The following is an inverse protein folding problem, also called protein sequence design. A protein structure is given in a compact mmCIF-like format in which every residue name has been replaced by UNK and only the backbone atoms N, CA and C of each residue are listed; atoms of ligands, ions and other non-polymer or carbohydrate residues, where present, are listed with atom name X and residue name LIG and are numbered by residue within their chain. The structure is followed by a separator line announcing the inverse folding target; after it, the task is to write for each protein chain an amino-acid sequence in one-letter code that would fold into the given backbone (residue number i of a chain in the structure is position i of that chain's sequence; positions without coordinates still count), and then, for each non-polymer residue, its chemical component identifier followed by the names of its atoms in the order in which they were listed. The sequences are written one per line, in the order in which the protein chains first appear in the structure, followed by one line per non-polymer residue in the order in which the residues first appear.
data_IF_981046059925
#
_entry.id   IF_981046059925
#
_cell.length_a   1.000
_cell.length_b   1.000
_cell.length_c   1.000
_cell.angle_alpha   90.00
_cell.angle_beta   90.00
_cell.angle_gamma   90.00
#
_symmetry.space_group_name_H-M   'P 1'
#
loop_
_entity.id
_entity.type
_entity.pdbx_description
1 polymer ?
#
# COMPACT_ATOMS: atom_id res chain seq x y z
N UNK A 1 -17.44 -17.40 -6.82
CA UNK A 1 -18.55 -16.82 -7.61
C UNK A 1 -19.39 -18.36 -8.00
N UNK A 2 -18.74 -19.40 -8.82
CA UNK A 2 -19.67 -20.94 -9.48
C UNK A 2 -20.49 -21.50 -7.76
N UNK A 3 -19.55 -21.25 -6.89
CA UNK A 3 -20.24 -21.82 -5.34
C UNK A 3 -21.46 -21.03 -4.93
N UNK A 4 -21.65 -19.89 -5.20
CA UNK A 4 -22.77 -18.67 -4.96
C UNK A 4 -23.59 -18.71 -6.15
N UNK A 5 -23.15 -18.91 -7.34
CA UNK A 5 -24.54 -19.32 -8.05
C UNK A 5 -25.32 -20.33 -7.89
N UNK A 6 -24.52 -21.81 -8.05
CA UNK A 6 -25.00 -22.96 -7.56
C UNK A 6 -26.15 -23.10 -5.99
N UNK A 7 -25.93 -22.08 -4.77
CA UNK A 7 -26.37 -21.84 -3.82
C UNK A 7 -27.75 -20.53 -4.27
N UNK A 8 -27.84 -20.12 -5.19
CA UNK A 8 -28.74 -19.24 -5.13
C UNK A 8 -29.58 -19.35 -6.75
N UNK A 9 -28.79 -20.53 -7.55
CA UNK A 9 -29.84 -20.43 -8.85
C UNK A 9 -30.98 -22.08 -8.66
N UNK A 10 -30.10 -22.85 -7.79
CA UNK A 10 -30.23 -24.04 -7.43
C UNK A 10 -31.71 -24.03 -6.89
N UNK A 11 -32.13 -23.69 -6.02
CA UNK A 11 -33.45 -23.43 -5.45
C UNK A 11 -34.16 -22.71 -6.22
N UNK A 12 -33.80 -21.39 -7.06
CA UNK A 12 -34.35 -20.69 -8.12
C UNK A 12 -36.13 -21.89 -9.05
N UNK A 13 -34.88 -23.14 -9.58
CA UNK A 13 -35.82 -23.48 -10.29
C UNK A 13 -37.28 -24.39 -9.74
N UNK A 14 -37.41 -24.63 -8.26
CA UNK A 14 -38.59 -25.08 -7.60
C UNK A 14 -39.14 -24.62 -7.08
N UNK A 15 -39.24 -22.89 -7.79
CA UNK A 15 -40.87 -22.53 -7.08
C UNK A 15 -41.22 -21.26 -8.05
N UNK A 16 -42.71 -21.07 -7.88
CA UNK A 16 -43.47 -20.42 -8.67
C UNK A 16 -43.32 -18.39 -8.36
N UNK A 17 -43.35 -17.40 -9.09
CA UNK A 17 -43.63 -16.00 -8.80
C UNK A 17 -42.39 -15.16 -8.42
N UNK A 18 -42.30 -14.00 -9.14
CA UNK A 18 -40.88 -13.20 -9.06
C UNK A 18 -41.24 -12.60 -8.12
N UNK A 19 -41.84 -12.34 -7.04
CA UNK A 19 -41.83 -11.54 -5.83
C UNK A 19 -40.62 -12.24 -5.11
N UNK A 20 -40.94 -13.49 -4.68
CA UNK A 20 -39.47 -14.35 -4.21
C UNK A 20 -37.79 -13.86 -4.83
N UNK A 21 -37.88 -14.02 -6.00
CA UNK A 21 -36.30 -13.75 -6.83
C UNK A 21 -35.96 -12.35 -5.94
N UNK A 22 -37.18 -11.09 -6.13
CA UNK A 22 -36.57 -9.57 -5.94
C UNK A 22 -36.17 -9.75 -4.30
N UNK A 23 -36.81 -10.24 -3.68
CA UNK A 23 -36.52 -10.84 -2.07
C UNK A 23 -35.23 -10.63 -2.17
N UNK A 24 -34.61 -11.92 -2.55
CA UNK A 24 -33.06 -12.93 -2.57
C UNK A 24 -32.54 -11.72 -3.28
N UNK A 25 -32.14 -11.50 -4.41
CA UNK A 25 -31.30 -10.84 -5.22
C UNK A 25 -31.49 -9.06 -5.38
N UNK A 26 -32.64 -8.63 -4.96
CA UNK A 26 -32.17 -7.29 -4.51
C UNK A 26 -31.27 -6.76 -3.82
N UNK A 27 -31.35 -7.61 -2.09
CA UNK A 27 -29.94 -7.34 -1.18
C UNK A 27 -28.83 -7.75 -1.69
N UNK A 28 -28.91 -8.53 -2.62
CA UNK A 28 -27.33 -9.11 -3.31
C UNK A 28 -26.48 -7.71 -4.09
N UNK A 29 -27.72 -7.40 -5.31
CA UNK A 29 -27.48 -6.62 -5.89
C UNK A 29 -27.41 -4.64 -5.39
N UNK A 30 -28.10 -4.31 -4.41
CA UNK A 30 -27.70 -3.29 -3.40
C UNK A 30 -26.73 -3.41 -2.21
N UNK A 31 -26.22 -5.04 -2.12
CA UNK A 31 -24.75 -4.90 -1.02
C UNK A 31 -23.65 -3.93 -1.43
N UNK A 32 -23.00 -3.89 -2.79
CA UNK A 32 -22.23 -3.12 -2.97
C UNK A 32 -22.67 -1.52 -2.41
N UNK A 33 -23.66 -1.20 -3.01
CA UNK A 33 -24.44 0.14 -3.26
C UNK A 33 -24.38 0.83 -1.90
N UNK A 34 -25.12 0.19 -1.05
CA UNK A 34 -25.50 0.28 0.57
C UNK A 34 -23.96 -0.11 1.01
N UNK A 35 -23.14 -0.33 0.86
CA UNK A 35 -21.86 -0.84 2.16
C UNK A 35 -20.71 0.59 1.56
N UNK A 36 -21.05 0.54 0.03
CA UNK A 36 -19.83 1.72 -0.10
C UNK A 36 -20.22 3.54 0.61
N UNK A 37 -22.05 3.73 0.19
CA UNK A 37 -22.09 4.59 0.85
C UNK A 37 -21.88 4.75 2.69
N UNK A 38 -22.12 3.46 2.73
CA UNK A 38 -22.01 3.50 4.43
C UNK A 38 -20.71 3.86 5.05
N UNK A 39 -20.08 2.63 4.58
CA UNK A 39 -18.78 2.84 4.78
C UNK A 39 -17.90 3.87 4.41
N UNK A 40 -17.96 4.84 3.34
CA UNK A 40 -17.24 5.39 3.03
C UNK A 40 -16.39 5.03 1.73
N UNK A 41 -16.95 4.25 0.78
CA UNK A 41 -16.79 3.73 -0.41
C UNK A 41 -15.64 2.71 0.01
N UNK A 42 -15.88 1.37 1.34
CA UNK A 42 -15.64 0.64 1.04
C UNK A 42 -16.65 -0.96 1.47
N UNK A 43 -16.44 -2.15 0.94
CA UNK A 43 -17.37 -3.25 1.57
C UNK A 43 -16.59 -3.87 2.22
N UNK A 44 -17.28 -4.51 3.19
CA UNK A 44 -16.83 -5.61 4.16
C UNK A 44 -15.39 -6.49 3.70
N UNK A 45 -15.21 -7.06 2.45
CA UNK A 45 -14.82 -7.80 1.08
C UNK A 45 -13.25 -6.65 1.05
N UNK A 46 -13.33 -5.52 0.68
CA UNK A 46 -12.73 -4.32 0.24
C UNK A 46 -12.01 -3.80 1.67
N UNK A 47 -12.36 -3.82 2.72
CA UNK A 47 -11.79 -3.72 4.24
C UNK A 47 -11.13 -4.90 5.06
N UNK A 48 -11.21 -5.81 4.23
CA UNK A 48 -10.42 -7.03 4.38
C UNK A 48 -9.57 -7.01 3.93
N UNK A 49 -8.67 -6.00 2.72
CA UNK A 49 -7.89 -6.28 1.71
C UNK A 49 -7.19 -4.83 1.53
N UNK A 50 -8.06 -3.69 3.28
CA UNK A 50 -6.96 -2.82 3.04
C UNK A 50 -7.40 -1.40 1.68
N UNK A 51 -8.24 -1.81 0.82
CA UNK A 51 -8.47 -0.90 0.07
C UNK A 51 -9.97 -0.35 -0.18
N UNK A 52 -9.90 0.58 -0.43
CA UNK A 52 -11.15 2.19 -0.73
C UNK A 52 -11.52 2.24 -1.97
N UNK A 53 -12.78 2.96 -2.62
CA UNK A 53 -13.01 3.34 -3.60
C UNK A 53 -12.87 4.98 -3.23
N UNK A 54 -11.72 6.07 -3.89
CA UNK A 54 -11.77 6.72 -3.74
C UNK A 54 -11.68 8.21 -4.74
N UNK A 55 -11.95 9.13 -5.35
CA UNK A 55 -12.11 9.82 -6.38
C UNK A 55 -10.24 9.87 -7.24
N UNK A 56 -10.42 10.03 -8.60
CA UNK A 56 -8.91 10.63 -8.86
C UNK A 56 -7.53 11.32 -8.26
N UNK A 57 -9.11 12.47 -7.57
CA UNK A 57 -7.93 13.53 -6.84
C UNK A 57 -7.70 13.20 -5.32
N UNK A 58 -8.02 11.68 -5.20
CA UNK A 58 -7.77 11.08 -3.55
C UNK A 58 -8.93 11.85 -2.85
N UNK A 59 -9.94 12.25 -3.09
CA UNK A 59 -11.10 12.65 -2.12
C UNK A 59 -12.23 11.67 -2.00
N UNK A 60 -13.29 12.01 -1.22
CA UNK A 60 -13.96 10.96 -1.38
C UNK A 60 -15.04 10.85 -1.72
N UNK A 61 -15.10 10.27 -2.75
CA UNK A 61 -16.56 9.33 -3.72
C UNK A 61 -18.13 10.19 -3.30
N UNK A 62 -18.51 10.99 -3.86
CA UNK A 62 -20.11 11.31 -3.83
C UNK A 62 -20.92 10.38 -4.16
N UNK A 63 -22.24 10.51 -3.33
CA UNK A 63 -23.25 9.45 -3.42
C UNK A 63 -23.50 8.92 -5.11
N UNK A 64 -23.71 10.63 -5.54
CA UNK A 64 -23.89 9.92 -6.97
C UNK A 64 -22.71 9.57 -8.23
N UNK A 65 -21.36 9.30 -7.88
CA UNK A 65 -20.43 8.74 -7.91
C UNK A 65 -20.85 6.68 -7.67
N UNK A 66 -20.97 6.78 -5.87
CA UNK A 66 -21.59 5.39 -5.86
C UNK A 66 -22.57 4.70 -6.88
N UNK A 67 -23.46 5.16 -7.38
CA UNK A 67 -25.07 5.55 -7.86
C UNK A 67 -24.63 4.99 -9.19
N UNK A 68 -23.66 6.01 -9.96
CA UNK A 68 -23.11 5.57 -11.47
C UNK A 68 -22.07 4.39 -11.41
N UNK A 69 -21.42 4.27 -10.55
CA UNK A 69 -20.58 2.68 -10.73
C UNK A 69 -21.87 1.62 -10.14
N UNK A 70 -22.64 1.68 -9.44
CA UNK A 70 -24.00 0.84 -9.54
C UNK A 70 -24.80 0.34 -10.75
N UNK A 71 -24.69 1.95 -11.23
CA UNK A 71 -26.19 1.61 -12.55
C UNK A 71 -25.48 1.19 -13.81
N UNK A 72 -24.26 1.32 -14.00
CA UNK A 72 -23.66 0.88 -15.03
C UNK A 72 -22.84 -0.65 -14.81
N UNK A 73 -23.05 -1.31 -13.71
CA UNK A 73 -23.08 -2.38 -13.12
C UNK A 73 -23.53 -3.60 -14.16
N UNK A 74 -25.02 -3.34 -14.12
CA UNK A 74 -25.32 -4.32 -14.92
C UNK A 74 -24.84 -4.32 -16.14
N UNK A 75 -24.20 -3.15 -16.88
CA UNK A 75 -23.88 -3.54 -18.72
C UNK A 75 -22.55 -3.65 -18.48
N UNK A 76 -21.64 -3.67 -17.16
CA UNK A 76 -20.35 -4.81 -17.22
C UNK A 76 -20.12 -6.01 -17.27
N UNK A 77 -21.60 -6.17 -16.18
CA UNK A 77 -21.35 -7.98 -15.84
C UNK A 77 -22.58 -8.44 -16.21
N UNK A 78 -24.10 -8.17 -17.00
CA UNK A 78 -24.92 -8.73 -17.37
C UNK A 78 -24.91 -8.59 -18.84
N UNK A 79 -24.79 -7.40 -19.25
CA UNK A 79 -24.68 -7.34 -20.90
C UNK A 79 -23.80 -7.81 -21.31
N UNK A 80 -22.91 -7.92 -21.24
CA UNK A 80 -21.46 -8.10 -21.65
C UNK A 80 -20.94 -9.03 -20.79
N UNK A 81 -21.38 -9.43 -20.53
CA UNK A 81 -20.57 -11.32 -19.79
C UNK A 81 -19.26 -10.67 -18.88
N UNK A 82 -18.93 -9.45 -18.80
CA UNK A 82 -17.94 -9.02 -18.10
C UNK A 82 -16.63 -8.66 -19.23
N UNK A 83 -16.86 -8.62 -20.34
CA UNK A 83 -15.59 -8.63 -21.15
C UNK A 83 -15.64 -7.22 -21.28
N UNK A 84 -16.56 -6.13 -21.05
CA UNK A 84 -16.34 -4.21 -20.96
C UNK A 84 -15.85 -4.06 -19.55
N UNK A 85 -16.04 -5.04 -18.73
CA UNK A 85 -15.09 -4.46 -17.95
C UNK A 85 -13.76 -4.52 -18.03
N UNK A 86 -13.41 -6.06 -18.29
CA UNK A 86 -12.50 -6.85 -18.74
C UNK A 86 -11.27 -5.85 -19.62
N UNK A 87 -12.08 -5.26 -20.91
CA UNK A 87 -11.08 -4.83 -21.80
C UNK A 87 -11.07 -2.76 -21.37
N UNK A 88 -12.01 -2.14 -19.96
CA UNK A 88 -11.76 -0.97 -19.81
C UNK A 88 -10.43 -0.56 -18.93
N UNK A 89 -10.24 -1.86 -18.21
CA UNK A 89 -9.39 -2.09 -17.15
C UNK A 89 -7.98 -2.11 -17.92
N UNK A 90 -7.92 -3.03 -18.91
CA UNK A 90 -6.60 -3.63 -19.68
C UNK A 90 -6.16 -2.41 -20.74
N UNK A 91 -7.19 -1.78 -20.96
CA UNK A 91 -6.94 -0.35 -22.00
C UNK A 91 -6.38 0.80 -21.61
N UNK A 92 -6.76 1.17 -20.00
CA UNK A 92 -6.68 2.19 -19.47
C UNK A 92 -5.13 2.44 -18.55
N UNK A 93 -4.75 1.21 -18.16
CA UNK A 93 -3.45 0.67 -17.06
C UNK A 93 -3.87 1.40 -15.49
N UNK A 94 -4.51 2.16 -15.46
CA UNK A 94 -5.27 2.50 -13.83
C UNK A 94 -5.81 1.60 -13.71
N UNK A 95 -6.37 0.15 -14.06
CA UNK A 95 -7.33 -0.71 -13.14
C UNK A 95 -8.54 -0.27 -12.89
N UNK A 96 -9.46 0.49 -14.24
CA UNK A 96 -10.43 1.38 -13.94
C UNK A 96 -11.83 0.18 -14.45
N UNK A 97 -12.93 0.00 -14.28
CA UNK A 97 -14.25 -0.41 -15.30
C UNK A 97 -14.99 0.65 -15.85
N UNK A 98 -15.66 0.30 -16.40
CA UNK A 98 -16.57 1.16 -16.99
C UNK A 98 -17.34 2.24 -16.03
N UNK A 99 -17.56 1.59 -15.23
CA UNK A 99 -18.20 2.37 -14.21
C UNK A 99 -17.61 3.13 -13.24
N UNK A 100 -16.21 2.59 -12.86
CA UNK A 100 -15.08 3.39 -12.39
C UNK A 100 -14.91 4.52 -13.48
N UNK A 101 -14.65 4.65 -14.50
CA UNK A 101 -14.39 5.94 -15.42
C UNK A 101 -15.45 6.88 -15.65
N UNK A 102 -16.61 6.45 -15.67
CA UNK A 102 -18.11 7.63 -15.55
C UNK A 102 -17.92 8.11 -14.77
N UNK A 103 -17.76 7.56 -12.94
CA UNK A 103 -17.66 7.82 -11.94
C UNK A 103 -16.47 9.05 -11.78
N UNK A 104 -15.72 8.79 -12.56
CA UNK A 104 -14.22 9.75 -12.17
C UNK A 104 -12.86 8.74 -10.63
N UNK A 105 -13.51 7.30 -10.69
CA UNK A 105 -12.98 6.87 -9.34
C UNK A 105 -12.27 5.64 -9.74
N UNK A 106 -11.60 5.59 -8.83
CA UNK A 106 -10.65 4.40 -8.60
C UNK A 106 -10.50 3.88 -7.22
N UNK A 107 -9.60 2.67 -7.26
CA UNK A 107 -9.36 1.63 -6.22
C UNK A 107 -8.44 1.95 -5.66
N UNK A 108 -8.01 2.76 -4.46
CA UNK A 108 -6.58 2.59 -3.32
C UNK A 108 -6.27 1.55 -2.47
N UNK A 109 -5.42 1.54 -2.24
CA UNK A 109 -4.64 0.62 -0.93
C UNK A 109 -4.54 1.81 0.31
N UNK A 110 -4.95 1.56 1.17
CA UNK A 110 -4.75 2.00 2.36
C UNK A 110 -3.09 1.97 3.41
N UNK A 111 -2.93 0.94 2.93
CA UNK A 111 -1.82 0.13 3.64
C UNK A 111 -0.66 0.83 2.89
N UNK A 112 0.04 1.93 3.50
CA UNK A 112 1.56 2.29 3.19
C UNK A 112 2.20 1.29 4.11
N UNK A 113 3.14 1.04 3.11
CA UNK A 113 4.40 -0.13 3.49
C UNK A 113 5.39 0.63 4.26
N UNK A 114 4.86 1.22 5.99
CA UNK A 114 6.07 2.16 6.08
C UNK A 114 5.84 0.71 8.08
N UNK A 115 7.26 0.27 7.73
CA UNK A 115 7.36 -0.36 9.24
C UNK A 115 7.79 0.18 10.06
N UNK A 116 7.08 0.26 11.28
CA UNK A 116 7.94 0.82 12.31
C UNK A 116 9.30 0.68 12.55
N UNK A 117 10.14 -0.32 11.60
CA UNK A 117 11.50 -0.29 11.74
C UNK A 117 11.69 0.63 10.65
N UNK A 118 11.28 1.77 9.92
CA UNK A 118 11.04 2.85 9.46
C UNK A 118 11.24 3.88 9.83
N UNK A 119 10.93 3.87 11.02
CA UNK A 119 11.15 5.10 12.22
C UNK A 119 12.43 5.29 12.69
N UNK A 120 12.88 6.20 12.67
CA UNK A 120 14.73 6.51 12.82
C UNK A 120 15.65 6.44 14.25
N UNK A 121 14.53 5.30 15.33
CA UNK A 121 14.48 5.13 16.65
C UNK A 121 14.78 3.91 16.76
N UNK A 122 16.46 3.20 16.31
CA UNK A 122 17.69 2.66 17.10
C UNK A 122 16.70 2.79 18.40
N UNK A 123 16.31 1.71 19.72
CA UNK A 123 16.44 2.36 20.91
C UNK A 123 17.76 1.81 21.34
N UNK A 124 18.49 3.40 21.64
CA UNK A 124 19.80 3.32 22.26
C UNK A 124 19.63 3.35 23.57
N UNK A 125 20.32 2.42 24.24
CA UNK A 125 20.65 1.77 25.64
C UNK A 125 20.97 3.59 26.39
N UNK A 126 20.49 3.61 27.68
CA UNK A 126 20.30 4.99 28.29
C UNK A 126 22.36 5.07 28.61
N UNK A 127 22.62 4.48 28.70
CA UNK A 127 24.44 4.04 28.91
C UNK A 127 25.49 4.07 27.62
N UNK A 128 24.76 3.91 26.80
CA UNK A 128 25.46 4.39 25.28
C UNK A 128 26.22 5.53 25.32
N UNK A 129 27.72 4.68 25.01
CA UNK A 129 28.96 5.83 24.38
C UNK A 129 28.95 5.84 23.02
N UNK A 130 28.89 7.29 22.33
CA UNK A 130 28.62 7.81 21.23
C UNK A 130 31.02 7.39 20.96
N UNK A 131 30.71 6.53 19.30
CA UNK A 131 32.17 6.11 18.69
C UNK A 131 32.74 7.37 18.19
N UNK A 132 31.85 7.68 17.17
CA UNK A 132 32.13 8.99 16.16
C UNK A 132 31.15 10.32 16.76
N UNK A 133 31.80 11.24 17.52
CA UNK A 133 31.28 12.54 17.66
C UNK A 133 30.94 13.31 16.23
N UNK A 134 31.82 13.15 15.13
CA UNK A 134 31.74 13.53 14.29
C UNK A 134 30.30 13.87 13.40
N UNK A 135 29.41 12.90 13.86
CA UNK A 135 27.77 12.64 12.89
C UNK A 135 27.05 13.64 13.06
N UNK A 136 27.38 14.65 14.11
CA UNK A 136 26.49 15.81 14.53
C UNK A 136 26.73 16.73 12.99
N UNK A 137 27.76 16.15 12.03
CA UNK A 137 27.76 16.77 11.01
C UNK A 137 27.02 16.62 9.91
N UNK A 138 26.65 15.08 10.08
CA UNK A 138 25.88 14.62 8.79
C UNK A 138 24.13 15.27 8.69
N UNK A 139 23.79 15.47 7.70
CA UNK A 139 22.14 15.75 7.42
C UNK A 139 21.57 14.73 7.53
N UNK A 140 20.14 14.91 8.25
CA UNK A 140 19.06 13.65 7.85
C UNK A 140 19.01 12.88 6.51
N UNK A 141 19.21 13.33 5.77
CA UNK A 141 19.59 12.76 3.87
C UNK A 141 20.33 12.14 3.99
N UNK A 142 21.69 12.33 4.73
CA UNK A 142 22.85 11.51 5.03
C UNK A 142 22.12 10.19 5.55
N UNK A 143 21.78 10.10 6.68
CA UNK A 143 21.11 9.10 7.81
C UNK A 143 20.08 8.47 6.78
N UNK A 144 19.37 8.98 6.18
CA UNK A 144 18.24 8.22 5.74
C UNK A 144 18.71 7.49 4.39
N UNK A 145 19.73 7.72 3.68
CA UNK A 145 20.56 7.04 2.89
C UNK A 145 21.25 5.49 3.10
N UNK A 146 21.96 6.13 4.64
CA UNK A 146 22.31 4.81 5.31
C UNK A 146 21.49 3.69 6.14
N UNK A 147 20.48 4.59 6.19
CA UNK A 147 19.18 3.69 6.64
C UNK A 147 18.44 2.81 5.26
N UNK A 148 18.44 3.56 4.35
CA UNK A 148 17.90 2.52 3.24
C UNK A 148 18.91 1.58 2.64
N UNK A 149 20.12 1.75 2.78
CA UNK A 149 21.51 0.65 2.62
C UNK A 149 21.32 0.11 3.12
N UNK A 150 20.71 0.17 4.59
CA UNK A 150 21.16 -0.76 5.71
C UNK A 150 19.91 -1.74 5.47
N UNK A 151 19.16 -0.99 5.49
CA UNK A 151 17.46 -2.20 5.17
C UNK A 151 17.46 -3.02 3.91
N UNK A 152 17.75 -2.58 3.25
CA UNK A 152 17.65 -2.89 1.50
C UNK A 152 19.00 -4.34 1.45
N UNK A 153 19.92 -4.56 2.32
CA UNK A 153 21.08 -4.86 1.88
C UNK A 153 20.72 -6.04 2.33
N UNK A 154 19.33 -6.55 3.29
CA UNK A 154 18.59 -7.11 3.87
C UNK A 154 18.32 -8.78 2.92
N UNK A 155 17.64 -7.45 2.61
CA UNK A 155 16.65 -8.27 1.10
C UNK A 155 17.20 -8.83 -0.38
N UNK A 156 18.69 -7.94 -0.52
CA UNK A 156 19.46 -8.42 -1.55
C UNK A 156 20.49 -9.42 -1.68
N UNK A 157 19.74 -10.52 -2.59
CA UNK A 157 20.56 -11.57 -3.34
C UNK A 157 22.10 -11.50 -3.70
N UNK A 158 22.43 -10.33 -4.50
CA UNK A 158 23.45 -9.89 -4.88
C UNK A 158 24.30 -9.44 -4.02
N UNK A 159 25.71 -10.37 -3.70
CA UNK A 159 26.29 -10.56 -3.10
C UNK A 159 27.29 -8.61 -3.55
N UNK A 160 27.83 -8.70 -4.70
CA UNK A 160 28.48 -7.62 -5.08
C UNK A 160 28.30 -6.56 -5.03
N UNK A 161 26.65 -6.38 -5.69
CA UNK A 161 25.94 -5.09 -5.27
C UNK A 161 25.79 -4.68 -3.90
N UNK A 162 25.73 -5.62 -2.97
CA UNK A 162 25.86 -5.31 -1.36
C UNK A 162 26.74 -4.50 -1.14
N UNK A 163 27.83 -5.38 -1.29
CA UNK A 163 29.44 -5.09 -1.05
C UNK A 163 30.08 -3.65 -1.61
N UNK A 164 29.51 -3.09 -2.88
CA UNK A 164 29.63 -1.76 -3.47
C UNK A 164 28.64 -0.96 -2.51
N UNK A 165 27.59 -1.31 -2.88
CA UNK A 165 26.85 -0.24 -1.93
C UNK A 165 26.92 0.45 -1.01
N UNK A 166 27.62 -0.86 0.31
CA UNK A 166 28.25 -0.27 1.82
C UNK A 166 29.01 0.47 1.83
N UNK A 167 30.33 0.00 0.51
CA UNK A 167 31.59 0.23 0.36
C UNK A 167 31.56 2.04 -0.04
N UNK A 168 30.24 2.46 -1.23
CA UNK A 168 30.37 3.85 -1.20
C UNK A 168 29.81 4.31 -0.40
N UNK A 169 28.83 4.13 0.38
CA UNK A 169 28.04 4.87 1.49
C UNK A 169 29.22 5.09 2.55
N UNK A 170 30.09 4.14 2.62
CA UNK A 170 30.74 4.48 3.70
C UNK A 170 31.95 5.72 3.87
N UNK A 171 32.31 5.21 1.84
CA UNK A 171 33.71 6.57 1.49
C UNK A 171 33.33 7.75 1.82
N UNK A 172 31.68 7.85 1.65
CA UNK A 172 30.84 9.39 1.32
C UNK A 172 30.60 10.01 2.72
N UNK A 173 30.42 8.74 3.90
CA UNK A 173 30.60 9.10 4.92
C UNK A 173 31.78 9.51 5.45
N UNK A 174 33.20 8.91 5.37
CA UNK A 174 34.24 8.82 5.80
C UNK A 174 34.71 10.56 5.30
N UNK A 175 34.67 10.79 3.75
CA UNK A 175 35.29 12.25 3.49
C UNK A 175 34.02 12.87 3.87
N UNK A 176 33.03 12.60 4.24
CA UNK A 176 32.22 14.09 4.76
C UNK A 176 32.83 14.42 6.75
N UNK A 177 32.87 13.33 6.92
CA UNK A 177 33.29 13.41 8.84
C UNK A 177 34.78 13.57 8.48
N UNK A 178 35.72 12.97 7.92
CA UNK A 178 37.09 13.71 7.95
C UNK A 178 37.45 12.45 8.61
N UNK A 179 37.27 11.18 8.86
CA UNK A 179 37.98 10.12 9.48
C UNK A 179 37.84 8.80 8.55
N UNK A 180 38.26 8.25 9.21
CA UNK A 180 39.16 6.50 8.09
C UNK A 180 38.59 5.87 9.40
N UNK A 181 37.73 5.06 8.94
CA UNK A 181 36.95 4.05 10.29
C UNK A 181 37.73 2.36 10.06
N UNK A 182 38.70 2.01 10.89
CA UNK A 182 39.47 1.13 11.22
C UNK A 182 38.53 -0.56 11.13
N UNK A 183 37.20 0.03 11.44
CA UNK A 183 36.09 -1.50 11.30
C UNK A 183 35.25 -1.86 9.67
N UNK A 184 35.08 -3.33 9.62
CA UNK A 184 34.13 -3.42 8.87
C UNK A 184 33.00 -2.46 8.26
N UNK A 185 32.71 -2.35 6.91
CA UNK A 185 31.88 -1.51 6.76
C UNK A 185 30.70 -1.32 7.05
N UNK A 186 30.33 -2.84 7.00
CA UNK A 186 28.65 -2.93 7.90
C UNK A 186 28.79 -2.24 9.05
N UNK A 187 29.17 -2.91 10.01
CA UNK A 187 29.68 -2.67 11.15
C UNK A 187 29.60 -0.73 11.62
N UNK A 188 30.53 -0.03 10.58
CA UNK A 188 30.56 1.35 10.88
C UNK A 188 29.28 1.75 10.46
N UNK A 189 28.42 1.86 9.13
CA UNK A 189 27.12 2.42 9.17
C UNK A 189 26.21 2.35 10.10
N UNK A 190 26.44 1.24 11.08
CA UNK A 190 25.90 0.83 12.20
C UNK A 190 25.75 1.36 13.11
N UNK A 191 26.98 1.76 13.38
CA UNK A 191 27.72 2.26 14.82
C UNK A 191 27.44 3.94 14.43
N UNK A 192 27.78 4.56 12.87
CA UNK A 192 27.13 5.92 12.96
C UNK A 192 25.73 6.07 13.04
N UNK A 193 24.49 5.15 12.70
CA UNK A 193 23.02 5.44 12.65
C UNK A 193 22.70 5.40 14.18
N UNK A 194 23.63 4.48 14.91
CA UNK A 194 23.44 4.71 16.59
C UNK A 194 23.51 6.19 17.35
N UNK A 195 25.08 6.25 16.66
CA UNK A 195 25.81 7.37 17.50
C UNK A 195 24.93 8.91 16.37
N UNK A 196 24.05 8.82 15.65
CA UNK A 196 23.57 9.81 14.97
C UNK A 196 22.12 10.17 15.37
N UNK A 197 21.55 8.84 16.15
CA UNK A 197 20.61 9.03 16.37
C UNK A 197 20.34 9.31 18.22
N UNK A 198 21.66 8.60 18.62
CA UNK A 198 21.90 8.89 20.07
C UNK A 198 22.43 10.83 20.45
N UNK A 199 22.68 11.42 19.47
CA UNK A 199 23.16 12.74 19.60
C UNK A 199 22.18 13.59 19.39
N UNK A 200 21.46 13.56 18.33
CA UNK A 200 19.98 14.07 17.59
C UNK A 200 18.80 13.43 18.65
N UNK A 201 18.74 12.31 19.12
CA UNK A 201 17.52 12.08 20.73
C UNK A 201 17.22 12.94 21.44
N UNK A 202 18.55 13.25 22.24
CA UNK A 202 18.50 14.01 23.19
C UNK A 202 18.36 15.78 23.08
N UNK A 203 17.72 15.98 22.51
CA UNK A 203 17.64 17.85 21.65
C UNK A 203 15.74 17.24 21.91
#
# INVERSE_FOLDING_TARGET
YALFIIFVIAPLELLPDGAYMFIYVLPIFLYDLLFEIFMNGQTPGKRVREIKVALLDGTQPTLGAYLLRWLLRPIDFWLTYGSAALITILWRGTGQRLGDIAAGTSVIKLKQRVSLADTILTVVEDDYRVVFHQVAQLSDGDIEIVKEVLKNITQMSDFKLRRTLIQRTRRSLENKMGIEAGMAAELFLETVLKDYSYVRGRV
#
